data_IF_815964782134
#
_entry.id   IF_815964782134
#
_cell.length_a   1.000
_cell.length_b   1.000
_cell.length_c   1.000
_cell.angle_alpha   90.00
_cell.angle_beta   90.00
_cell.angle_gamma   90.00
#
_symmetry.space_group_name_H-M   'P 1'
#
loop_
_entity.id
_entity.type
_entity.pdbx_description
1 polymer ?
#
# COMPACT_ATOMS: atom_id res chain seq x y z
N UNK A 1 -4.28 -1.48 -13.58
CA UNK A 1 -3.30 -0.52 -12.41
C UNK A 1 -1.70 -1.53 -12.11
N UNK A 2 -1.06 -0.77 -12.55
CA UNK A 2 0.71 -1.52 -12.14
C UNK A 2 1.13 -1.01 -11.17
N UNK A 3 1.10 -1.11 -9.71
CA UNK A 3 1.73 -0.43 -9.25
C UNK A 3 3.08 -0.87 -8.35
N UNK A 4 4.29 -0.53 -8.57
CA UNK A 4 5.47 -0.78 -8.11
C UNK A 4 5.76 -0.63 -6.44
N UNK A 5 5.91 -1.15 -5.56
CA UNK A 5 6.11 -1.06 -4.25
C UNK A 5 7.40 -1.60 -3.54
N UNK A 6 7.92 -1.33 -2.70
CA UNK A 6 9.44 -1.28 -1.77
C UNK A 6 8.82 -2.66 -1.59
N UNK A 7 10.25 -3.75 -0.93
CA UNK A 7 9.53 -4.86 0.20
C UNK A 7 9.20 -4.53 1.20
N UNK A 8 9.48 -3.37 1.63
CA UNK A 8 9.52 -2.76 3.34
C UNK A 8 7.43 -2.44 2.88
N UNK A 9 7.24 -1.44 1.99
CA UNK A 9 5.83 -1.70 1.45
C UNK A 9 5.24 -3.04 1.24
N UNK A 10 5.49 -3.97 0.81
CA UNK A 10 4.88 -4.93 0.42
C UNK A 10 4.53 -5.81 1.81
N UNK A 11 5.83 -5.53 2.61
CA UNK A 11 5.69 -6.23 3.63
C UNK A 11 4.51 -5.62 4.84
N UNK A 12 4.65 -4.37 5.09
CA UNK A 12 3.84 -3.66 5.69
C UNK A 12 2.27 -3.98 5.66
N UNK A 13 2.11 -3.89 4.15
CA UNK A 13 0.68 -4.06 3.32
C UNK A 13 0.18 -5.79 3.99
N UNK A 14 1.58 -6.45 3.85
CA UNK A 14 1.28 -8.06 4.27
C UNK A 14 0.86 -8.38 6.09
N UNK A 15 1.33 -7.46 6.61
CA UNK A 15 1.76 -7.43 7.94
C UNK A 15 0.22 -7.17 8.54
N UNK A 16 -0.33 -6.39 7.63
CA UNK A 16 -1.62 -5.62 8.08
C UNK A 16 -2.45 -6.45 8.90
N UNK A 17 -2.98 -5.91 10.40
CA UNK A 17 -4.11 -6.68 11.06
C UNK A 17 -5.25 -7.18 10.64
N UNK A 18 -5.75 -6.31 9.84
CA UNK A 18 -6.98 -6.59 9.06
C UNK A 18 -6.62 -6.66 7.66
N UNK A 19 -6.14 -7.58 7.00
CA UNK A 19 -5.29 -7.67 5.53
C UNK A 19 -6.86 -8.08 4.74
N UNK A 20 -7.57 -7.41 3.99
CA UNK A 20 -8.66 -7.67 2.88
C UNK A 20 -8.40 -9.31 2.47
N UNK A 21 -9.44 -9.96 1.93
CA UNK A 21 -8.85 -11.05 0.88
C UNK A 21 -8.88 -10.70 -0.43
N UNK A 22 -9.27 -9.64 -0.74
CA UNK A 22 -8.78 -9.21 -2.19
C UNK A 22 -7.73 -8.36 -2.32
N UNK A 23 -6.83 -7.96 -1.41
CA UNK A 23 -5.41 -7.91 -1.18
C UNK A 23 -4.66 -8.95 -0.74
N UNK A 24 -4.92 -9.72 -0.24
CA UNK A 24 -4.12 -11.40 0.08
C UNK A 24 -4.09 -11.43 -1.40
N UNK A 25 -4.84 -11.77 -2.18
CA UNK A 25 -4.70 -12.42 -3.60
C UNK A 25 -3.86 -11.40 -4.46
N UNK A 26 -3.92 -10.14 -4.70
CA UNK A 26 -2.92 -9.08 -4.63
C UNK A 26 -1.85 -9.27 -4.47
N UNK A 27 -1.37 -9.74 -3.35
CA UNK A 27 -0.23 -9.72 -2.73
C UNK A 27 0.55 -11.45 -3.32
N UNK A 28 -0.40 -12.42 -3.01
CA UNK A 28 0.09 -13.68 -3.34
C UNK A 28 0.56 -13.42 -4.84
N UNK A 29 -0.29 -12.61 -5.56
CA UNK A 29 -0.15 -12.87 -6.96
C UNK A 29 1.46 -12.09 -7.59
N UNK A 30 1.82 -11.26 -7.02
CA UNK A 30 2.81 -10.24 -6.99
C UNK A 30 3.73 -10.77 -7.78
N UNK A 31 4.79 -9.98 -8.07
CA UNK A 31 5.77 -10.66 -9.39
C UNK A 31 6.75 -9.70 -8.09
N UNK A 32 8.28 -10.08 -8.71
CA UNK A 32 9.36 -9.20 -8.30
C UNK A 32 9.69 -8.29 -9.72
N UNK A 33 10.16 -7.08 -8.81
CA UNK A 33 10.63 -6.12 -9.70
C UNK A 33 11.38 -5.35 -9.38
N UNK A 34 12.95 -5.51 -9.33
CA UNK A 34 13.65 -5.07 -9.02
C UNK A 34 13.91 -5.43 -7.77
N UNK A 35 14.34 -4.47 -6.52
CA UNK A 35 14.70 -4.87 -5.35
C UNK A 35 12.98 -4.64 -4.11
N UNK A 36 11.94 -4.85 -5.28
CA UNK A 36 11.04 -4.74 -5.29
C UNK A 36 9.64 -5.58 -4.92
N UNK A 37 8.75 -4.90 -5.51
CA UNK A 37 7.15 -6.33 -6.06
C UNK A 37 6.70 -5.61 -6.92
N UNK A 38 6.35 -5.86 -8.02
CA UNK A 38 4.71 -5.02 -8.96
C UNK A 38 3.30 -5.74 -8.62
N UNK A 39 2.46 -5.06 -8.27
CA UNK A 39 1.21 -5.19 -8.05
C UNK A 39 0.47 -4.88 -8.51
N UNK A 40 -0.19 -6.45 -9.41
CA UNK A 40 -1.49 -5.57 -10.86
C UNK A 40 -2.47 -5.44 -10.15
N UNK A 41 -2.99 -4.42 -9.95
CA UNK A 41 -4.49 -3.93 -9.13
C UNK A 41 -5.27 -3.82 -10.24
N UNK A 42 -6.83 -3.96 -10.11
CA UNK A 42 -8.10 -3.40 -10.63
C UNK A 42 -8.39 -2.47 -10.09
N UNK A 43 -9.15 -1.45 -10.25
CA UNK A 43 -9.06 -0.18 -9.71
C UNK A 43 -9.71 0.17 -7.96
N UNK A 44 -10.93 -1.62 -7.94
CA UNK A 44 -11.49 -2.04 -6.78
C UNK A 44 -10.82 -2.09 -5.83
N UNK A 45 -9.71 -2.91 -5.98
CA UNK A 45 -8.32 -3.77 -5.34
C UNK A 45 -7.18 -2.32 -4.70
N UNK A 46 -7.08 -1.65 -5.72
CA UNK A 46 -6.32 0.02 -5.88
C UNK A 46 -6.74 0.77 -4.71
N UNK A 47 -8.44 0.87 -4.72
CA UNK A 47 -8.97 1.67 -3.30
C UNK A 47 -9.29 0.71 -2.28
N UNK A 48 -9.40 -0.60 -2.18
CA UNK A 48 -9.26 -1.21 -1.11
C UNK A 48 -7.77 -1.02 -0.41
N UNK A 49 -6.61 -1.29 -1.37
CA UNK A 49 -5.52 -1.05 -1.02
C UNK A 49 -4.92 0.53 -0.26
N UNK A 50 -5.90 1.56 -1.12
CA UNK A 50 -5.57 3.15 -0.34
C UNK A 50 -6.49 2.92 1.03
N UNK A 51 -7.62 2.59 1.30
CA UNK A 51 -7.97 2.50 2.17
C UNK A 51 -7.56 2.26 3.71
N UNK A 52 -6.97 1.06 3.16
CA UNK A 52 -6.29 0.26 4.42
C UNK A 52 -4.75 0.83 4.61
N UNK A 53 -4.28 1.64 3.98
CA UNK A 53 -2.92 2.23 3.82
C UNK A 53 -3.17 3.67 4.79
N UNK A 54 -4.41 4.30 4.28
CA UNK A 54 -5.04 5.43 5.30
C UNK A 54 -5.47 5.20 6.45
N UNK A 55 -5.86 3.74 6.86
CA UNK A 55 -6.31 4.04 8.00
C UNK A 55 -4.74 3.60 8.93
N UNK A 56 -3.92 3.05 8.52
CA UNK A 56 -2.56 2.94 9.20
C UNK A 56 -2.04 4.35 8.95
N UNK A 57 -2.27 4.90 8.60
CA UNK A 57 -1.42 6.65 9.27
C UNK A 57 -1.81 7.28 10.44
N UNK A 58 -0.98 7.31 10.74
CA UNK A 58 -1.13 8.11 12.07
C UNK A 58 -0.33 9.19 12.09
N UNK A 59 -0.36 10.18 12.98
CA UNK A 59 0.13 11.88 12.99
C UNK A 59 0.37 11.78 14.51
N UNK A 60 1.19 12.28 15.08
CA UNK A 60 1.78 12.75 15.47
C UNK A 60 0.54 14.28 16.61
N UNK A 61 1.04 15.09 17.39
CA UNK A 61 0.49 16.13 17.89
C UNK A 61 0.65 17.12 17.77
N UNK A 62 1.78 17.57 16.65
CA UNK A 62 1.66 18.41 15.58
C UNK A 62 1.18 18.41 14.19
N UNK A 63 0.34 17.10 14.13
CA UNK A 63 -0.08 16.86 13.00
C UNK A 63 0.63 16.35 11.50
N UNK A 64 2.01 16.03 12.22
CA UNK A 64 2.89 15.08 11.40
C UNK A 64 2.78 13.76 11.50
N UNK A 65 2.83 12.72 10.06
CA UNK A 65 3.11 11.81 10.20
C UNK A 65 3.96 11.35 10.91
N UNK A 66 3.75 9.73 11.79
CA UNK A 66 4.66 9.47 12.40
C UNK A 66 5.74 8.57 11.87
N UNK A 67 6.86 8.53 12.10
CA UNK A 67 7.75 7.51 11.62
C UNK A 67 7.67 6.15 11.38
N UNK A 68 6.77 5.40 12.07
CA UNK A 68 6.32 4.08 11.88
C UNK A 68 4.77 4.17 10.69
N UNK A 69 4.08 5.01 10.64
CA UNK A 69 3.06 5.01 9.70
C UNK A 69 3.57 5.31 8.04
N UNK A 70 4.93 6.15 8.19
CA UNK A 70 5.48 6.88 6.92
C UNK A 70 5.39 6.04 5.61
N UNK A 71 5.56 4.65 5.98
CA UNK A 71 5.52 3.84 5.09
C UNK A 71 4.04 3.65 3.98
N UNK A 72 3.04 3.89 5.09
CA UNK A 72 1.25 3.72 4.69
C UNK A 72 1.08 5.18 3.79
N UNK A 73 1.85 6.29 4.65
CA UNK A 73 1.35 7.88 4.23
C UNK A 73 2.17 7.42 2.34
N UNK A 74 3.42 6.89 1.87
CA UNK A 74 4.44 6.95 1.40
C UNK A 74 2.96 6.13 0.07
N UNK A 75 2.46 5.00 -0.08
CA UNK A 75 1.41 4.36 -0.86
C UNK A 75 0.32 4.55 -0.54
N UNK A 76 -0.24 5.98 0.29
CA UNK A 76 -1.26 6.65 -0.41
C UNK A 76 -0.82 7.25 -1.24
N UNK A 77 0.16 8.30 -1.07
CA UNK A 77 0.46 9.06 -2.15
C UNK A 77 0.73 8.31 -3.36
N UNK A 78 1.38 7.52 -2.98
CA UNK A 78 1.25 6.75 -4.80
C UNK A 78 0.33 6.25 -5.27
N UNK A 79 -0.23 5.61 -4.84
CA UNK A 79 -1.93 5.32 -5.31
C UNK A 79 -2.85 6.56 -5.59
N UNK A 80 -2.76 7.32 -5.19
CA UNK A 80 -3.44 8.57 -5.48
C UNK A 80 -3.16 9.33 -6.66
N UNK A 81 -1.85 9.51 -6.98
CA UNK A 81 -1.13 9.88 -7.76
C UNK A 81 -0.89 9.22 -9.01
N UNK A 82 -1.31 7.94 -9.55
CA UNK A 82 -0.66 7.13 -10.31
C UNK A 82 -1.69 7.17 -11.39
N UNK A 83 -1.16 7.34 -12.34
CA UNK A 83 -2.25 7.80 -13.68
C UNK A 83 -3.16 6.81 -14.30
N UNK A 84 -3.21 5.91 -13.45
CA UNK A 84 -4.25 4.62 -13.87
C UNK A 84 -5.22 4.40 -12.52
N UNK A 85 -5.22 5.21 -11.20
CA UNK A 85 -6.01 5.38 -10.60
C UNK A 85 -7.01 6.50 -10.60
#
# INVERSE_FOLDING_TARGET
MDLTVSRAQYDAVRGARHLPDVLKKVLDGASRAGDGYRLTLTYEEATALNELCAWNVHTDASGAVTPDSKVFDDLVKAILTHPDY
#
